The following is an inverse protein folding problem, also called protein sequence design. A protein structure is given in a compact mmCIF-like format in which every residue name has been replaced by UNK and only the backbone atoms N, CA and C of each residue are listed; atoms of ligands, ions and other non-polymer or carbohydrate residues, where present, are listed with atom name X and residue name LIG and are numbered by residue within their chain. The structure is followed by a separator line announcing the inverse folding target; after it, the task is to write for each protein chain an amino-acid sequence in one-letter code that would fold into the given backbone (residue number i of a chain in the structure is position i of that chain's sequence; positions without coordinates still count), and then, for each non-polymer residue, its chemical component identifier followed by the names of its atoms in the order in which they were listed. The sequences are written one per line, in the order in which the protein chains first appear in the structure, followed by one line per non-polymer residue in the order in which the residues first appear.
data_IF_358546809415
#
_entry.id   IF_358546809415
#
_cell.length_a   1.000
_cell.length_b   1.000
_cell.length_c   1.000
_cell.angle_alpha   90.00
_cell.angle_beta   90.00
_cell.angle_gamma   90.00
#
_symmetry.space_group_name_H-M   'P 1'
#
loop_
_entity.id
_entity.type
_entity.pdbx_description
1 polymer ?
#
# COMPACT_ATOMS: atom_id res chain seq x y z
N UNK A 1 15.72 -19.46 2.77
CA UNK A 1 15.95 -19.82 1.46
C UNK A 1 15.87 -19.10 0.71
N UNK A 2 16.59 -18.92 -0.80
CA UNK A 2 17.03 -18.34 -2.10
C UNK A 2 15.49 -17.89 -2.33
N UNK A 3 15.90 -16.06 -2.74
CA UNK A 3 14.16 -15.65 -3.24
C UNK A 3 14.42 -16.61 -5.10
N UNK A 4 12.97 -16.75 -5.14
CA UNK A 4 12.65 -17.20 -6.82
C UNK A 4 12.33 -15.80 -7.11
N UNK A 5 13.01 -15.46 -8.08
CA UNK A 5 12.60 -13.74 -8.80
C UNK A 5 11.17 -13.83 -9.78
N UNK A 6 11.13 -15.05 -10.34
CA UNK A 6 9.99 -15.53 -11.81
C UNK A 6 9.09 -16.02 -10.88
N UNK A 7 9.29 -16.96 -10.18
CA UNK A 7 7.77 -17.68 -9.33
C UNK A 7 7.25 -16.13 -8.66
N UNK A 8 7.87 -15.48 -7.58
CA UNK A 8 7.59 -14.79 -7.39
C UNK A 8 6.61 -13.23 -8.60
N UNK A 9 7.52 -13.04 -9.52
CA UNK A 9 6.77 -12.15 -10.33
C UNK A 9 5.63 -12.81 -10.99
N UNK A 10 5.45 -14.07 -11.41
CA UNK A 10 4.36 -14.60 -11.87
C UNK A 10 3.25 -14.59 -10.59
N UNK A 11 3.20 -15.51 -9.77
CA UNK A 11 2.48 -15.28 -8.39
C UNK A 11 1.67 -13.64 -8.74
N UNK A 12 2.62 -12.72 -8.15
CA UNK A 12 2.03 -11.35 -7.90
C UNK A 12 1.13 -10.96 -9.14
N UNK A 13 1.68 -11.14 -10.35
CA UNK A 13 0.86 -10.67 -11.73
C UNK A 13 -0.55 -11.67 -11.97
N UNK A 14 -0.56 -12.97 -11.69
CA UNK A 14 -1.87 -14.12 -11.81
C UNK A 14 -2.54 -13.06 -10.56
N UNK A 15 -2.56 -12.67 -9.26
CA UNK A 15 -3.17 -12.74 -8.46
C UNK A 15 -3.64 -11.15 -8.54
N UNK A 16 -2.63 -10.01 -9.34
CA UNK A 16 -3.05 -8.64 -9.85
C UNK A 16 -4.73 -8.76 -10.59
N UNK A 17 -4.68 -9.76 -11.80
CA UNK A 17 -5.41 -10.44 -12.56
C UNK A 17 -6.66 -10.80 -12.19
N UNK A 18 -6.09 -11.59 -10.88
CA UNK A 18 -7.89 -11.98 -10.18
C UNK A 18 -8.39 -11.34 -9.77
N UNK A 19 -7.47 -10.05 -9.14
CA UNK A 19 -8.28 -8.80 -8.50
C UNK A 19 -9.14 -7.89 -9.46
N UNK A 20 -8.38 -7.44 -10.97
CA UNK A 20 -9.15 -6.92 -11.67
C UNK A 20 -10.58 -6.86 -11.84
N UNK A 21 -10.99 -5.82 -11.48
CA UNK A 21 -12.72 -5.90 -11.96
C UNK A 21 -13.62 -6.83 -10.50
N UNK A 22 -13.11 -6.72 -9.39
CA UNK A 22 -13.38 -7.60 -8.36
C UNK A 22 -14.17 -6.02 -7.64
N UNK A 23 -15.09 -6.17 -6.82
CA UNK A 23 -15.80 -4.66 -6.02
C UNK A 23 -14.65 -4.94 -4.95
N UNK A 24 -15.17 -3.80 -3.95
CA UNK A 24 -14.41 -3.18 -2.85
C UNK A 24 -14.08 -4.31 -1.80
N UNK A 25 -15.15 -4.81 -1.11
CA UNK A 25 -15.62 -5.83 -0.39
C UNK A 25 -14.87 -6.91 -0.42
N UNK A 26 -15.22 -7.44 -1.94
CA UNK A 26 -14.50 -8.90 -1.87
C UNK A 26 -12.72 -8.87 -1.68
N UNK A 27 -12.20 -7.26 -1.83
CA UNK A 27 -10.93 -7.26 -2.32
C UNK A 27 -10.42 -7.29 -0.75
N UNK A 28 -11.26 -6.41 0.03
CA UNK A 28 -10.67 -6.42 1.51
C UNK A 28 -10.95 -7.54 2.25
N UNK A 29 -11.82 -8.67 2.04
CA UNK A 29 -11.92 -9.27 2.74
C UNK A 29 -10.78 -10.41 2.37
N UNK A 30 -10.33 -10.99 0.93
CA UNK A 30 -8.97 -11.54 0.54
C UNK A 30 -8.06 -10.80 1.04
N UNK A 31 -7.78 -9.19 1.45
CA UNK A 31 -6.27 -9.50 1.92
C UNK A 31 -6.35 -9.66 3.82
N UNK A 32 -7.13 -9.62 4.03
CA UNK A 32 -7.41 -10.47 5.77
C UNK A 32 -7.18 -11.75 5.42
N UNK A 33 -7.78 -12.98 4.77
CA UNK A 33 -7.58 -14.20 4.22
C UNK A 33 -5.82 -14.28 3.93
N UNK A 34 -5.59 -13.30 3.19
CA UNK A 34 -3.71 -13.57 2.86
C UNK A 34 -2.67 -12.82 3.95
N UNK A 35 -2.95 -12.40 4.23
CA UNK A 35 -2.14 -11.93 5.40
C UNK A 35 -2.57 -12.44 7.16
N UNK A 36 -1.72 -11.94 8.16
CA UNK A 36 -2.05 -12.30 8.58
C UNK A 36 -2.04 -11.21 9.63
N UNK A 37 -2.47 -11.26 10.44
CA UNK A 37 -3.06 -9.89 11.03
C UNK A 37 -2.28 -8.66 11.42
N UNK A 38 -0.83 -8.90 11.85
CA UNK A 38 0.91 -8.23 11.80
C UNK A 38 0.56 -8.15 10.70
N UNK A 39 1.17 -8.30 9.27
CA UNK A 39 0.87 -8.15 7.80
C UNK A 39 -0.08 -7.04 7.36
N UNK A 40 -1.37 -7.43 8.21
CA UNK A 40 -2.39 -6.60 7.27
C UNK A 40 -2.62 -5.26 8.03
N UNK A 41 -1.56 -5.02 9.39
CA UNK A 41 -1.61 -3.83 10.21
C UNK A 41 -0.30 -3.13 9.70
N UNK A 42 0.85 -3.88 8.95
CA UNK A 42 1.86 -3.32 8.52
C UNK A 42 1.70 -2.60 6.91
N UNK A 43 0.73 -3.41 5.75
CA UNK A 43 0.47 -2.61 5.12
C UNK A 43 -0.66 -1.62 5.47
N UNK A 44 -1.40 -1.49 6.66
CA UNK A 44 -2.34 -0.92 6.46
C UNK A 44 -1.55 0.74 6.66
N UNK A 45 -0.53 0.70 7.75
CA UNK A 45 0.12 1.57 8.07
C UNK A 45 0.91 2.30 6.75
N UNK A 46 1.48 1.18 6.31
CA UNK A 46 2.27 1.89 4.79
C UNK A 46 1.15 2.59 4.16
N UNK A 47 -0.15 2.14 4.00
CA UNK A 47 -0.90 2.86 3.00
C UNK A 47 -1.26 4.09 3.37
N UNK A 48 -1.86 4.14 4.67
CA UNK A 48 -2.05 5.37 5.79
C UNK A 48 -0.35 6.60 6.05
N UNK A 49 0.48 6.22 5.89
CA UNK A 49 1.87 6.61 5.75
C UNK A 49 1.45 7.28 3.92
N UNK A 50 0.90 6.99 3.01
CA UNK A 50 1.54 7.11 1.59
C UNK A 50 0.11 8.06 1.81
N UNK A 51 -0.92 8.27 2.18
CA UNK A 51 -1.94 9.27 1.94
C UNK A 51 -1.84 10.52 2.88
N UNK A 52 -1.16 10.32 4.29
CA UNK A 52 -0.57 11.39 4.45
C UNK A 52 0.44 12.24 3.92
N UNK A 53 1.48 11.80 3.52
CA UNK A 53 2.55 11.91 2.51
C UNK A 53 1.82 12.97 1.23
N UNK A 54 0.53 12.31 0.99
CA UNK A 54 0.28 12.83 -0.48
C UNK A 54 -0.42 14.47 -0.03
N UNK A 55 -0.90 14.42 1.26
CA UNK A 55 -1.50 15.63 2.14
C UNK A 55 -0.20 16.50 2.21
N UNK A 56 0.55 16.19 2.35
CA UNK A 56 1.27 17.03 2.52
C UNK A 56 2.21 17.28 3.90
N UNK A 57 1.78 15.82 5.25
CA UNK A 57 1.69 16.13 6.57
C UNK A 57 3.36 15.41 6.46
N UNK A 58 3.94 16.21 7.43
CA UNK A 58 5.34 16.32 7.27
C UNK A 58 5.93 14.74 8.59
N UNK A 59 7.07 14.09 7.52
CA UNK A 59 7.09 12.57 8.36
C UNK A 59 7.62 12.71 9.49
N UNK A 60 7.98 12.87 10.21
CA UNK A 60 8.15 13.25 11.54
C UNK A 60 6.71 13.10 12.32
N UNK A 61 5.90 14.07 12.01
CA UNK A 61 5.04 13.93 12.68
C UNK A 61 3.57 12.41 12.15
N UNK A 62 3.83 12.32 11.15
CA UNK A 62 3.25 10.71 10.91
C UNK A 62 4.28 9.90 11.31
N UNK A 63 5.17 9.68 11.63
CA UNK A 63 5.72 9.04 12.61
C UNK A 63 5.34 8.40 13.73
N UNK A 64 5.51 9.60 14.40
CA UNK A 64 4.48 9.57 16.12
C UNK A 64 3.23 9.56 16.02
N UNK A 65 2.25 9.36 15.10
CA UNK A 65 0.91 9.79 14.79
C UNK A 65 0.93 7.96 14.71
N UNK A 66 1.99 7.23 13.70
CA UNK A 66 1.26 6.05 13.58
C UNK A 66 2.25 4.99 14.21
N UNK A 67 3.16 5.17 14.97
CA UNK A 67 3.95 4.47 15.75
C UNK A 67 5.51 3.87 14.86
N UNK A 68 5.69 4.25 13.82
CA UNK A 68 6.61 4.06 12.60
C UNK A 68 8.16 4.92 12.79
N UNK A 69 8.79 3.58 12.97
CA UNK A 69 9.89 4.57 12.64
C UNK A 69 10.17 5.62 11.50
N UNK A 70 11.47 6.43 11.86
CA UNK A 70 11.51 6.95 10.73
C UNK A 70 12.38 7.05 9.69
N UNK A 71 12.91 5.28 9.82
CA UNK A 71 13.35 4.67 8.55
C UNK A 71 12.65 4.19 8.14
N UNK A 72 11.07 3.36 8.25
CA UNK A 72 10.43 2.79 7.52
C UNK A 72 10.06 3.88 6.91
N UNK A 73 9.58 4.89 7.27
CA UNK A 73 9.17 5.88 6.53
C UNK A 73 9.68 6.69 5.43
N UNK A 74 11.24 6.89 5.49
CA UNK A 74 11.91 7.63 4.40
C UNK A 74 12.42 6.64 3.27
N UNK A 75 12.13 5.00 3.43
CA UNK A 75 12.01 4.17 2.25
C UNK A 75 10.89 4.20 1.89
N UNK A 76 9.22 4.23 2.18
CA UNK A 76 8.46 4.57 1.52
C UNK A 76 8.31 5.14 0.65
N UNK A 77 9.02 6.65 1.08
CA UNK A 77 8.54 8.33 0.86
C UNK A 77 9.33 8.44 -0.28
N UNK A 78 10.19 7.78 -0.64
CA UNK A 78 11.21 7.37 -1.79
C UNK A 78 10.15 6.76 -2.38
N UNK A 79 9.73 5.85 -2.49
CA UNK A 79 8.60 4.97 -3.70
C UNK A 79 7.19 6.42 -4.25
N UNK A 80 6.83 6.61 -3.58
CA UNK A 80 5.51 7.71 -3.31
C UNK A 80 6.37 9.23 -4.50
N UNK A 81 7.61 9.29 -4.21
CA UNK A 81 8.06 10.43 -5.05
C UNK A 81 8.27 9.95 -6.34
N UNK A 82 8.86 8.83 -6.57
CA UNK A 82 8.85 8.55 -8.34
C UNK A 82 7.49 8.90 -9.48
N UNK A 83 8.23 9.21 -10.38
CA UNK A 83 7.33 9.70 -11.75
C UNK A 83 6.43 8.35 -11.88
N UNK A 84 4.94 8.14 -12.13
CA UNK A 84 4.48 7.01 -12.20
C UNK A 84 3.98 6.13 -11.35
N UNK A 85 4.47 6.50 -9.44
CA UNK A 85 4.38 5.75 -9.25
C UNK A 85 2.69 5.09 -8.79
N UNK A 86 2.53 4.04 -8.74
CA UNK A 86 1.24 3.29 -8.55
C UNK A 86 0.73 3.68 -7.22
N UNK A 87 1.30 4.20 -6.43
CA UNK A 87 0.73 4.86 -5.19
C UNK A 87 -0.28 5.59 -5.20
N UNK A 88 0.33 6.99 -6.05
CA UNK A 88 -0.54 8.46 -6.36
C UNK A 88 -1.41 7.68 -7.34
N UNK A 89 -1.15 7.15 -8.24
CA UNK A 89 -2.34 6.52 -9.60
C UNK A 89 -3.18 6.08 -8.34
N UNK A 90 -3.56 5.11 -7.62
CA UNK A 90 -4.74 4.73 -6.84
C UNK A 90 -5.35 5.64 -5.73
N UNK A 91 -4.21 6.20 -5.69
CA UNK A 91 -4.84 7.29 -4.64
C UNK A 91 -5.98 8.59 -5.17
N UNK A 92 -4.83 9.16 -6.50
CA UNK A 92 -6.20 10.09 -7.36
C UNK A 92 -7.26 9.42 -7.75
N UNK A 93 -7.66 8.34 -8.08
CA UNK A 93 -8.85 7.47 -8.11
C UNK A 93 -9.89 7.32 -7.18
N UNK A 94 -9.04 7.37 -5.56
CA UNK A 94 -10.14 7.65 -4.51
C UNK A 94 -10.06 8.79 -4.06
N UNK A 95 -9.58 9.60 -4.49
CA UNK A 95 -9.57 11.32 -4.27
C UNK A 95 -10.99 11.87 -5.35
N UNK A 96 -11.13 11.19 -6.98
CA UNK A 96 -11.81 11.17 -8.00
C UNK A 96 -12.87 10.37 -7.76
N UNK A 97 -13.64 9.79 -6.62
CA UNK A 97 -14.77 9.32 -6.70
C UNK A 97 -15.11 9.20 -4.63
N UNK A 98 -15.80 10.23 -4.57
CA UNK A 98 -16.38 9.80 -2.93
C UNK A 98 -16.76 8.69 -2.37
N UNK A 99 -15.66 7.98 -1.84
CA UNK A 99 -15.99 6.62 -0.84
C UNK A 99 -17.10 6.24 -0.26
N UNK A 100 -18.39 6.09 -0.19
CA UNK A 100 -19.29 6.42 0.81
C UNK A 100 -18.96 6.16 1.85
#
# INVERSE_FOLDING_TARGET
MPRDPELMRTCIAEMAKALEGSDAALIEQFFYQLFTAAEADEMAKRWALVKELAHGTPQRKIAAQLGLSLCKITRGSKELKKPGSAFRQLLDKLQSSPVP
#
